data_IF_576747829577
#
_entry.id   IF_576747829577
#
_cell.length_a   1.000
_cell.length_b   1.000
_cell.length_c   1.000
_cell.angle_alpha   90.00
_cell.angle_beta   90.00
_cell.angle_gamma   90.00
#
_symmetry.space_group_name_H-M   'P 1'
#
loop_
_entity.id
_entity.type
_entity.pdbx_description
1 polymer ?
#
# COMPACT_ATOMS: atom_id res chain seq x y z
N UNK A 1 -11.49 -8.96 8.17
CA UNK A 1 -11.95 -7.53 8.62
C UNK A 1 -12.62 -6.38 8.21
N UNK A 2 -12.89 -5.17 8.73
CA UNK A 2 -13.49 -4.42 7.62
C UNK A 2 -12.83 -4.22 6.48
N UNK A 3 -11.24 -3.68 6.90
CA UNK A 3 -10.46 -3.11 6.36
C UNK A 3 -10.05 -3.91 4.71
N UNK A 4 -10.46 -5.24 5.10
CA UNK A 4 -10.03 -6.08 3.95
C UNK A 4 -11.34 -6.01 2.54
N UNK A 5 -12.45 -5.54 3.38
CA UNK A 5 -13.57 -5.59 2.34
C UNK A 5 -13.68 -4.39 1.81
N UNK A 6 -13.18 -3.40 2.57
CA UNK A 6 -13.01 -1.91 1.76
C UNK A 6 -11.71 -1.52 0.98
N UNK A 7 -10.93 -2.58 1.32
CA UNK A 7 -9.73 -2.49 0.09
C UNK A 7 -10.47 -2.88 -1.62
N UNK A 8 -10.76 -4.03 -0.91
CA UNK A 8 -11.49 -5.24 -2.28
C UNK A 8 -13.09 -4.43 -3.25
N UNK A 9 -13.33 -3.96 -2.40
CA UNK A 9 -14.62 -2.97 -3.33
C UNK A 9 -13.41 -1.90 -3.83
N UNK A 10 -12.86 -1.20 -3.48
CA UNK A 10 -12.29 -0.13 -3.84
C UNK A 10 -11.33 -0.50 -5.13
N UNK A 11 -10.53 -1.94 -5.02
CA UNK A 11 -9.79 -2.62 -5.62
C UNK A 11 -10.34 -2.94 -7.09
N UNK A 12 -11.52 -4.17 -6.86
CA UNK A 12 -12.43 -4.82 -8.35
C UNK A 12 -12.59 -4.24 -9.17
N UNK A 13 -12.14 -2.90 -9.79
CA UNK A 13 -12.19 -2.23 -10.61
C UNK A 13 -12.53 -0.10 -10.91
N UNK A 14 -12.46 0.30 -11.85
CA UNK A 14 -13.43 1.58 -11.54
C UNK A 14 -14.61 1.58 -10.91
N UNK A 15 -14.88 2.67 -10.08
CA UNK A 15 -15.72 3.15 -9.40
C UNK A 15 -16.94 3.00 -9.48
N UNK A 16 -17.17 3.37 -11.03
CA UNK A 16 -18.39 3.86 -11.57
C UNK A 16 -19.14 2.58 -12.16
N UNK A 17 -18.22 1.32 -12.64
CA UNK A 17 -18.59 0.47 -13.28
C UNK A 17 -19.54 -0.72 -12.63
N UNK A 18 -20.55 -1.49 -12.41
CA UNK A 18 -20.59 -2.83 -12.25
C UNK A 18 -19.96 -3.86 -12.60
N UNK A 19 -19.76 -4.26 -11.62
CA UNK A 19 -18.60 -5.83 -11.42
C UNK A 19 -19.49 -7.06 -10.31
N UNK A 20 -19.10 -8.26 -11.11
CA UNK A 20 -19.66 -9.13 -10.16
C UNK A 20 -18.61 -9.27 -9.05
N UNK A 21 -19.23 -9.40 -8.07
CA UNK A 21 -18.25 -10.55 -6.73
C UNK A 21 -17.65 -11.39 -7.15
N UNK A 22 -16.77 -11.69 -6.81
CA UNK A 22 -15.55 -12.15 -7.22
C UNK A 22 -14.72 -12.76 -5.50
N UNK A 23 -15.09 -13.65 -4.76
CA UNK A 23 -14.32 -14.33 -3.60
C UNK A 23 -12.89 -14.34 -3.51
N UNK A 24 -12.75 -14.77 -4.66
CA UNK A 24 -11.01 -15.22 -4.71
C UNK A 24 -10.36 -14.04 -5.05
N UNK A 25 -10.22 -12.94 -5.35
CA UNK A 25 -9.97 -11.80 -5.75
C UNK A 25 -9.70 -10.64 -3.86
N UNK A 26 -10.41 -11.03 -3.20
CA UNK A 26 -10.46 -10.72 -1.70
C UNK A 26 -9.12 -11.44 -1.21
N UNK A 27 -8.63 -12.25 -1.58
CA UNK A 27 -7.06 -13.16 -1.35
C UNK A 27 -5.67 -11.94 -1.54
N UNK A 28 -5.79 -11.65 -2.71
CA UNK A 28 -4.92 -10.85 -3.11
C UNK A 28 -5.31 -9.57 -2.18
N UNK A 29 -6.58 -9.09 -2.05
CA UNK A 29 -6.21 -7.64 -1.37
C UNK A 29 -5.80 -8.15 0.22
N UNK A 30 -5.94 -9.32 1.21
CA UNK A 30 -5.66 -9.65 2.24
C UNK A 30 -4.34 -9.83 1.65
N UNK A 31 -3.19 -10.64 1.45
CA UNK A 31 -1.83 -11.01 1.01
C UNK A 31 -0.88 -9.48 0.75
N UNK A 32 -2.02 -8.28 0.28
CA UNK A 32 -1.20 -6.92 0.27
C UNK A 32 -1.43 -6.34 1.39
N UNK A 33 -2.47 -6.53 2.71
CA UNK A 33 -2.39 -6.44 3.99
C UNK A 33 -1.39 -6.93 4.98
N UNK A 34 -1.35 -8.50 4.83
CA UNK A 34 -0.41 -8.72 5.41
C UNK A 34 1.22 -8.27 5.13
N UNK A 35 1.36 -8.24 3.45
CA UNK A 35 2.89 -7.41 3.43
C UNK A 35 2.82 -5.98 4.03
N UNK A 36 1.83 -5.16 4.09
CA UNK A 36 2.34 -3.78 4.59
C UNK A 36 2.35 -4.09 6.35
N UNK A 37 1.89 -5.37 6.94
CA UNK A 37 1.76 -5.32 8.23
C UNK A 37 3.01 -5.85 8.68
N UNK A 38 3.74 -6.96 7.87
CA UNK A 38 5.09 -7.44 7.75
C UNK A 38 5.77 -6.74 7.83
N UNK A 39 5.94 -5.18 6.65
CA UNK A 39 6.93 -4.37 6.60
C UNK A 39 7.30 -3.92 7.64
N UNK A 40 5.63 -3.38 8.23
CA UNK A 40 6.24 -2.36 10.09
C UNK A 40 6.36 -3.47 10.95
N UNK A 41 5.90 -4.74 10.88
CA UNK A 41 7.00 -5.90 11.67
C UNK A 41 8.21 -5.42 11.32
N UNK A 42 8.72 -5.75 10.30
CA UNK A 42 10.45 -5.60 10.02
C UNK A 42 10.96 -4.69 10.28
N UNK A 43 10.47 -3.38 10.01
CA UNK A 43 11.08 -2.09 10.71
C UNK A 43 10.90 -1.73 11.82
N UNK A 44 10.20 -2.42 13.28
CA UNK A 44 10.20 -2.63 14.49
C UNK A 44 11.55 -3.22 14.42
N UNK A 45 11.43 -4.39 14.03
CA UNK A 45 12.45 -5.55 14.54
C UNK A 45 14.10 -5.08 13.99
N UNK A 46 14.37 -4.24 13.33
CA UNK A 46 14.78 -3.54 12.87
C UNK A 46 16.12 -3.43 13.97
N UNK A 47 17.63 -3.23 13.99
CA UNK A 47 18.20 -2.56 14.66
C UNK A 47 18.62 -0.86 14.26
N UNK A 48 18.84 -0.11 15.08
CA UNK A 48 18.71 1.63 14.64
C UNK A 48 19.53 2.22 13.82
N UNK A 49 20.29 1.18 13.11
CA UNK A 49 20.93 1.31 12.29
C UNK A 49 19.72 2.17 11.07
N UNK A 50 20.07 3.65 11.02
CA UNK A 50 19.49 4.40 9.80
C UNK A 50 20.01 4.30 8.44
N UNK A 51 19.21 3.41 7.90
CA UNK A 51 19.47 2.72 6.54
C UNK A 51 19.48 3.62 5.67
N UNK A 52 20.08 4.31 5.46
CA UNK A 52 19.81 5.34 4.02
C UNK A 52 19.04 5.23 2.72
N UNK A 53 18.49 5.80 2.22
CA UNK A 53 17.16 5.30 1.75
C UNK A 53 18.21 5.62 0.35
N UNK A 54 17.73 4.30 -0.66
CA UNK A 54 18.52 4.22 -2.00
C UNK A 54 17.74 5.07 -2.99
N UNK A 55 18.38 6.01 -4.11
CA UNK A 55 17.61 6.49 -5.15
C UNK A 55 16.60 6.52 -5.66
N UNK A 56 16.83 5.07 -5.97
CA UNK A 56 15.76 4.37 -6.68
C UNK A 56 14.59 4.22 -5.94
N UNK A 57 14.78 3.82 -4.50
CA UNK A 57 13.63 3.70 -3.51
C UNK A 57 12.79 5.13 -3.21
N UNK A 58 13.26 5.99 -3.71
CA UNK A 58 13.30 7.40 -3.54
C UNK A 58 12.31 8.31 -4.34
N UNK A 59 12.54 7.57 -5.80
CA UNK A 59 11.79 8.14 -7.07
C UNK A 59 10.87 7.36 -7.08
N UNK A 60 10.36 5.52 -7.04
CA UNK A 60 9.65 5.46 -6.71
C UNK A 60 8.76 6.00 -5.40
N UNK A 61 8.62 6.11 -4.14
CA UNK A 61 8.07 6.66 -3.89
C UNK A 61 7.41 8.09 -4.33
N UNK A 62 8.35 9.41 -4.81
CA UNK A 62 6.99 10.28 -4.98
C UNK A 62 6.86 10.03 -6.54
N UNK A 63 7.07 9.32 -7.00
CA UNK A 63 6.04 8.41 -8.07
C UNK A 63 4.68 8.02 -7.84
N UNK A 64 4.72 7.34 -6.84
CA UNK A 64 3.84 6.85 -6.18
C UNK A 64 2.87 7.76 -5.61
N UNK A 65 3.92 8.84 -4.81
CA UNK A 65 2.67 9.63 -4.00
C UNK A 65 2.07 10.65 -5.22
N UNK A 66 2.33 10.79 -5.94
CA UNK A 66 1.85 11.54 -6.86
C UNK A 66 1.19 10.80 -7.86
N UNK A 67 0.70 9.70 -7.88
CA UNK A 67 -0.05 8.49 -8.93
C UNK A 67 -0.99 8.59 -7.80
N UNK A 68 -1.26 8.20 -6.40
CA UNK A 68 -1.80 8.30 -5.60
C UNK A 68 -3.05 9.05 -5.52
N UNK A 69 -2.15 10.56 -5.26
CA UNK A 69 -2.89 11.64 -4.86
C UNK A 69 -3.98 12.19 -6.24
N UNK A 70 -3.18 11.84 -7.47
CA UNK A 70 -4.29 12.23 -9.22
C UNK A 70 -5.16 11.27 -8.56
N UNK A 71 -4.89 10.04 -8.49
CA UNK A 71 -6.15 9.09 -8.99
C UNK A 71 -6.77 8.72 -7.53
N UNK A 72 -6.94 9.29 -6.34
CA UNK A 72 -7.38 9.84 -5.59
C UNK A 72 -8.59 11.12 -5.89
N UNK A 73 -8.13 11.95 -6.08
CA UNK A 73 -8.55 13.13 -6.82
C UNK A 73 -9.79 13.20 -8.25
N UNK A 74 -9.51 11.78 -9.17
CA UNK A 74 -10.20 11.11 -10.03
C UNK A 74 -11.11 9.84 -9.96
N UNK A 75 -11.20 9.57 -8.63
CA UNK A 75 -11.91 8.05 -8.14
C UNK A 75 -11.66 7.13 -8.81
N UNK A 76 -10.16 6.72 -9.36
CA UNK A 76 -9.49 6.05 -9.42
C UNK A 76 -8.58 4.98 -8.55
N UNK A 77 -9.72 4.67 -7.45
CA UNK A 77 -9.07 3.91 -6.31
C UNK A 77 -8.00 2.51 -6.87
N UNK A 78 -8.76 1.92 -7.70
CA UNK A 78 -8.26 0.46 -8.08
C UNK A 78 -6.89 0.79 -8.90
N UNK A 79 -6.57 1.54 -9.06
CA UNK A 79 -5.30 2.02 -9.50
C UNK A 79 -4.13 2.61 -9.12
N UNK A 80 -4.88 3.56 -7.83
CA UNK A 80 -4.29 3.81 -6.43
C UNK A 80 -3.31 2.66 -5.72
N UNK A 81 -4.33 1.87 -5.39
CA UNK A 81 -4.32 0.52 -4.79
C UNK A 81 -3.25 -0.67 -5.24
N UNK A 82 -3.35 -0.06 -6.64
CA UNK A 82 -2.31 -0.77 -7.94
C UNK A 82 -0.56 -0.67 -7.61
N UNK A 83 -0.90 0.55 -7.70
CA UNK A 83 0.36 1.42 -7.64
C UNK A 83 0.92 1.15 -5.76
N UNK A 84 0.30 1.36 -5.07
CA UNK A 84 0.81 0.82 -3.61
C UNK A 84 1.36 -0.23 -3.52
N UNK A 85 0.34 -1.42 -4.21
CA UNK A 85 0.93 -2.75 -4.25
C UNK A 85 2.13 -2.70 -4.66
N UNK A 86 2.47 -2.33 -6.22
CA UNK A 86 3.92 -2.09 -6.65
C UNK A 86 4.95 -1.56 -5.44
N UNK A 87 4.59 -0.72 -4.84
CA UNK A 87 5.42 0.10 -4.06
C UNK A 87 5.92 -0.49 -2.82
N UNK A 88 4.63 -0.92 -2.02
CA UNK A 88 5.04 -2.14 -1.14
C UNK A 88 6.00 -4.10 -1.66
N UNK A 89 5.71 -3.99 -2.95
CA UNK A 89 6.41 -5.28 -3.32
C UNK A 89 8.19 -4.58 -3.27
N UNK A 90 8.60 -3.48 -3.85
CA UNK A 90 9.81 -2.90 -3.91
C UNK A 90 10.22 -2.84 -2.79
N UNK A 91 9.65 -2.33 -1.56
CA UNK A 91 10.23 -2.70 -0.32
C UNK A 91 10.48 -3.65 0.55
N UNK A 92 9.35 -4.73 0.27
CA UNK A 92 9.62 -5.70 0.88
C UNK A 92 11.16 -6.95 0.35
N UNK A 93 11.72 -6.12 -0.77
CA UNK A 93 12.71 -6.41 -1.57
C UNK A 93 13.89 -5.81 -0.84
N UNK A 94 13.85 -5.38 -0.45
CA UNK A 94 14.98 -4.41 0.59
C UNK A 94 15.38 -5.48 1.93
N UNK A 95 16.51 -4.99 1.87
CA UNK A 95 17.18 -5.41 3.36
C UNK A 95 16.63 -5.31 4.39
N UNK A 96 16.87 -3.68 4.84
CA UNK A 96 16.61 -2.81 5.37
C UNK A 96 15.32 -2.28 5.07
N UNK A 97 14.43 -1.91 6.13
CA UNK A 97 12.78 -0.62 5.65
C UNK A 97 12.84 0.65 5.80
N UNK A 98 13.73 1.42 5.05
CA UNK A 98 13.23 3.34 5.73
C UNK A 98 12.47 3.75 6.08
N UNK A 99 12.48 4.31 7.08
CA UNK A 99 10.92 4.90 7.45
C UNK A 99 10.02 5.69 6.59
N UNK A 100 10.94 6.78 6.06
CA UNK A 100 9.86 7.82 5.33
C UNK A 100 9.30 6.57 4.49
N UNK A 101 10.00 5.90 3.65
CA UNK A 101 9.00 5.33 2.59
C UNK A 101 8.05 4.28 2.79
N UNK A 102 8.11 3.88 4.14
CA UNK A 102 6.81 3.19 5.15
C UNK A 102 5.97 4.16 5.46
N UNK A 103 6.41 5.18 6.21
CA UNK A 103 5.35 6.51 6.25
C UNK A 103 4.54 6.68 5.37
N UNK A 104 5.27 7.18 4.33
CA UNK A 104 4.49 7.30 3.14
C UNK A 104 3.41 6.62 2.67
N UNK A 105 3.71 5.27 2.96
CA UNK A 105 3.18 4.44 2.26
C UNK A 105 1.58 4.26 2.88
N UNK A 106 1.99 4.11 4.71
CA UNK A 106 1.00 3.60 5.51
C UNK A 106 -0.03 5.01 5.35
N UNK A 107 0.77 6.12 5.20
CA UNK A 107 -0.27 7.69 5.11
C UNK A 107 -1.30 7.41 3.54
N UNK A 108 -0.70 7.18 2.47
CA UNK A 108 -1.40 7.03 1.61
C UNK A 108 -2.19 5.49 2.10
N UNK A 109 -2.32 4.72 2.16
CA UNK A 109 -3.09 3.67 2.46
C UNK A 109 -4.47 4.11 3.83
N UNK A 110 -4.51 4.75 4.61
CA UNK A 110 -4.93 4.97 5.33
C UNK A 110 -6.36 5.05 5.23
N UNK A 111 -6.75 6.27 4.02
CA UNK A 111 -8.17 6.25 3.47
C UNK A 111 -8.99 5.45 2.98
N UNK A 112 -8.13 4.10 2.76
CA UNK A 112 -8.55 2.74 2.15
C UNK A 112 -8.69 1.89 3.37
N UNK A 113 -7.85 1.79 4.10
CA UNK A 113 -7.51 0.84 5.80
C UNK A 113 -7.19 1.46 6.59
N UNK A 114 -7.84 1.86 7.55
CA UNK A 114 -7.39 3.10 8.49
C UNK A 114 -7.19 2.02 9.76
N UNK A 115 -8.17 1.24 10.49
CA UNK A 115 -7.94 0.12 11.16
C UNK A 115 -6.13 -0.73 10.85
N UNK A 116 -5.93 -0.57 10.08
CA UNK A 116 -4.34 -1.47 9.35
C UNK A 116 -3.63 -0.31 9.49
N UNK A 117 -3.53 0.53 9.53
CA UNK A 117 -2.71 1.94 9.58
C UNK A 117 -2.75 2.40 10.76
N UNK A 118 -3.39 2.16 11.11
CA UNK A 118 -3.58 3.15 12.95
C UNK A 118 -2.84 2.19 13.85
N UNK A 119 -2.83 0.93 13.81
CA UNK A 119 -1.97 -0.62 14.68
C UNK A 119 -1.05 -0.24 14.49
#
# INVERSE_FOLDING_TARGET
GGDAMRLYEMFMGPLEAVKPWQTQQIQGVVRFQNRVYNLATKFVAQSEESYTMGEETERLMHQTVKKVTGDVDTLSFNTAISAMMVFSNHLQGLEAVPAEPLTKLVLMLSPFAPHLCEE
#
